data_IF_420580687179
#
_entry.id   IF_420580687179
#
_cell.length_a   1.000
_cell.length_b   1.000
_cell.length_c   1.000
_cell.angle_alpha   90.00
_cell.angle_beta   90.00
_cell.angle_gamma   90.00
#
_symmetry.space_group_name_H-M   'P 1'
#
loop_
_entity.id
_entity.type
_entity.pdbx_description
1 polymer ?
#
# COMPACT_ATOMS: atom_id res chain seq x y z
N UNK A 1 -12.86 5.11 -0.64
CA UNK A 1 -11.19 4.70 -0.19
C UNK A 1 -10.77 6.34 0.66
N UNK A 2 -11.02 7.05 1.72
CA UNK A 2 -10.71 7.68 2.37
C UNK A 2 -9.56 7.61 3.28
N UNK A 3 -9.65 6.35 4.00
CA UNK A 3 -7.85 6.16 4.81
C UNK A 3 -6.63 6.02 3.93
N UNK A 4 -7.29 5.34 2.74
CA UNK A 4 -5.93 5.41 1.71
C UNK A 4 -5.53 6.88 1.21
N UNK A 5 -6.01 7.35 1.08
CA UNK A 5 -5.65 9.11 1.16
C UNK A 5 -5.47 9.61 1.95
N UNK A 6 -5.34 9.80 3.44
CA UNK A 6 -5.15 9.88 4.40
C UNK A 6 -3.41 9.11 4.90
N UNK A 7 -3.54 8.11 4.72
CA UNK A 7 -2.18 7.20 4.64
C UNK A 7 -1.12 8.03 3.63
N UNK A 8 -1.78 8.22 2.63
CA UNK A 8 -0.62 8.83 1.57
C UNK A 8 -0.43 10.50 1.84
N UNK A 9 -1.12 11.09 2.61
CA UNK A 9 -0.99 12.42 2.76
C UNK A 9 0.18 12.69 4.33
N UNK A 10 -0.06 11.83 5.08
CA UNK A 10 0.48 11.77 6.01
C UNK A 10 2.05 11.03 5.44
N UNK A 11 2.10 10.02 4.56
CA UNK A 11 3.37 9.43 4.22
C UNK A 11 4.64 10.20 3.50
N UNK A 12 3.75 11.57 2.56
CA UNK A 12 3.99 12.96 2.71
C UNK A 12 4.95 13.51 3.07
N UNK A 13 4.13 13.37 4.26
CA UNK A 13 4.95 14.97 5.36
C UNK A 13 6.51 14.11 5.62
N UNK A 14 6.34 13.00 5.59
CA UNK A 14 7.88 12.36 5.67
C UNK A 14 8.99 13.19 4.91
N UNK A 15 9.10 13.61 3.66
CA UNK A 15 9.88 13.83 3.11
C UNK A 15 11.00 12.80 2.64
N UNK A 16 10.50 11.54 2.65
CA UNK A 16 11.54 10.75 1.87
C UNK A 16 11.99 10.50 0.77
N UNK A 17 13.14 10.44 0.49
CA UNK A 17 13.96 10.12 -0.74
C UNK A 17 13.24 8.97 -1.95
N UNK A 18 12.26 8.28 -1.38
CA UNK A 18 11.41 7.29 -1.74
C UNK A 18 10.16 7.27 -1.31
N UNK A 19 9.16 7.46 -2.38
CA UNK A 19 7.99 7.08 -1.80
C UNK A 19 7.13 6.09 -3.14
N UNK A 20 6.50 5.27 -2.29
CA UNK A 20 5.38 4.34 -3.50
C UNK A 20 4.67 3.98 -2.70
N UNK A 21 3.65 3.88 -2.80
CA UNK A 21 1.72 3.19 -2.63
C UNK A 21 2.27 1.59 -3.16
N UNK A 22 1.78 1.04 -2.45
CA UNK A 22 1.61 -0.56 -2.48
C UNK A 22 0.40 -0.68 -1.97
N UNK A 23 -0.24 -1.48 -3.53
CA UNK A 23 -1.35 -2.66 -3.19
C UNK A 23 -1.34 -3.89 -3.41
N UNK A 24 -2.15 -4.62 -3.79
CA UNK A 24 -1.96 -5.86 -3.89
C UNK A 24 -3.05 -6.47 -4.72
N UNK A 25 -2.76 -7.09 -5.64
CA UNK A 25 -3.86 -7.86 -6.82
C UNK A 25 -4.41 -8.95 -6.34
N UNK A 26 -5.10 -9.14 -6.58
CA UNK A 26 -6.27 -10.62 -6.20
C UNK A 26 -7.45 -10.52 -6.83
N UNK A 27 -7.49 -9.64 -7.89
CA UNK A 27 -8.75 -9.10 -8.71
C UNK A 27 -7.74 -8.60 -9.96
N UNK A 28 -7.58 -9.07 -11.29
CA UNK A 28 -7.63 -7.97 -12.31
C UNK A 28 -8.11 -6.70 -12.28
N UNK A 29 -9.88 -7.12 -12.51
CA UNK A 29 -10.37 -5.78 -12.46
C UNK A 29 -10.48 -4.63 -11.40
N UNK A 30 -10.39 -5.17 -10.13
CA UNK A 30 -10.71 -4.42 -9.32
C UNK A 30 -9.02 -3.74 -9.21
N UNK A 31 -8.33 -4.11 -9.73
CA UNK A 31 -6.58 -3.45 -10.14
C UNK A 31 -6.69 -2.61 -10.97
N UNK A 32 -7.42 -2.58 -11.98
CA UNK A 32 -7.55 -1.70 -13.34
C UNK A 32 -8.63 -0.67 -12.56
N UNK A 33 -9.37 -0.68 -12.20
CA UNK A 33 -10.14 0.07 -11.31
C UNK A 33 -9.35 0.65 -10.07
N UNK A 34 -8.41 0.46 -9.62
CA UNK A 34 -7.91 1.03 -8.59
C UNK A 34 -6.72 1.98 -9.74
N UNK A 35 -6.25 2.06 -10.58
CA UNK A 35 -4.84 2.35 -11.30
C UNK A 35 -6.14 3.62 -12.31
N UNK A 36 -7.04 3.11 -13.07
CA UNK A 36 -7.50 4.52 -13.45
C UNK A 36 -8.14 5.75 -12.46
N UNK A 37 -8.52 5.19 -11.22
CA UNK A 37 -8.73 6.05 -9.74
C UNK A 37 -7.24 6.87 -9.33
N UNK A 38 -6.66 6.41 -9.50
CA UNK A 38 -4.93 6.80 -9.29
C UNK A 38 -5.04 7.92 -10.19
N UNK A 39 -4.88 7.88 -11.49
CA UNK A 39 -4.72 8.46 -12.83
C UNK A 39 -5.78 9.72 -12.75
N UNK A 40 -6.94 9.35 -12.51
CA UNK A 40 -7.88 10.75 -12.34
C UNK A 40 -8.04 11.45 -11.08
N UNK A 41 -7.35 10.86 -10.46
CA UNK A 41 -7.18 11.67 -8.78
C UNK A 41 -5.88 12.68 -9.35
N UNK A 42 -5.01 12.46 -9.97
CA UNK A 42 -3.49 12.94 -10.38
C UNK A 42 -2.54 12.44 -9.14
N UNK A 43 -2.61 11.57 -8.50
CA UNK A 43 -2.04 11.10 -7.56
C UNK A 43 -0.15 11.01 -7.93
N UNK A 44 0.63 12.11 -7.99
CA UNK A 44 1.92 11.30 -8.24
C UNK A 44 2.84 10.76 -7.53
N UNK A 45 2.42 9.93 -6.53
CA UNK A 45 3.19 8.31 -5.86
C UNK A 45 2.58 7.81 -7.09
N UNK A 46 3.91 7.10 -7.18
CA UNK A 46 4.01 5.41 -7.80
C UNK A 46 2.96 4.59 -7.30
N UNK A 47 2.20 4.17 -7.62
CA UNK A 47 1.66 2.81 -7.35
C UNK A 47 1.28 1.64 -7.66
N UNK A 48 2.75 0.52 -6.79
CA UNK A 48 3.17 -0.68 -7.18
C UNK A 48 1.81 -1.68 -7.04
N UNK A 49 1.71 -2.52 -7.62
CA UNK A 49 0.95 -3.45 -7.69
C UNK A 49 1.96 -4.60 -7.00
N UNK A 50 1.86 -5.42 -6.54
CA UNK A 50 2.15 -6.85 -5.82
C UNK A 50 1.16 -7.93 -6.28
N UNK A 51 1.50 -8.68 -7.51
CA UNK A 51 0.51 -10.02 -7.18
C UNK A 51 0.19 -11.20 -6.51
N UNK A 52 -1.01 -11.82 -5.90
CA UNK A 52 -0.85 -12.29 -5.07
C UNK A 52 -1.63 -13.86 -5.50
N UNK A 53 -1.07 -14.60 -5.85
CA UNK A 53 -1.19 -15.73 -5.84
C UNK A 53 -1.83 -16.23 -4.33
N UNK A 54 -3.60 -16.68 -5.13
CA UNK A 54 -4.01 -17.67 -3.69
C UNK A 54 -4.79 -16.47 -3.24
N UNK A 55 -4.59 -15.30 -3.11
CA UNK A 55 -5.34 -14.01 -1.80
C UNK A 55 -4.72 -14.17 -0.51
N UNK A 56 -3.35 -14.20 -0.11
CA UNK A 56 -2.69 -14.05 0.30
C UNK A 56 -2.23 -12.51 0.58
N UNK A 57 -2.35 -11.79 1.61
CA UNK A 57 -1.91 -10.87 1.20
C UNK A 57 -0.31 -10.06 2.11
N UNK A 58 -0.57 -11.05 2.93
CA UNK A 58 0.50 -10.14 3.93
C UNK A 58 1.87 -11.30 3.58
N UNK A 59 2.24 -12.30 2.91
CA UNK A 59 3.73 -12.27 2.37
C UNK A 59 4.33 -11.72 1.62
N UNK A 60 3.32 -11.15 0.52
CA UNK A 60 4.02 -10.91 -0.61
C UNK A 60 4.41 -9.20 -0.24
N UNK A 61 3.87 -8.52 0.77
CA UNK A 61 4.35 -7.10 1.25
C UNK A 61 5.62 -7.50 2.21
N UNK A 62 5.21 -8.65 2.62
CA UNK A 62 6.50 -8.67 3.68
C UNK A 62 8.12 -8.95 2.69
N UNK A 63 7.36 -10.29 1.75
CA UNK A 63 8.83 -10.48 0.78
C UNK A 63 9.38 -9.17 0.07
N UNK A 64 8.28 -8.75 -0.30
CA UNK A 64 8.87 -6.85 -1.04
C UNK A 64 9.69 -6.31 -0.44
N UNK A 65 9.20 -6.06 1.47
CA UNK A 65 10.11 -4.94 2.35
C UNK A 65 11.27 -5.77 2.43
N UNK A 66 11.20 -7.05 2.74
CA UNK A 66 12.45 -7.35 2.72
C UNK A 66 13.64 -7.59 1.66
N UNK A 67 13.44 -7.50 0.19
CA UNK A 67 13.60 -7.67 -0.69
C UNK A 67 14.42 -6.23 -1.12
N UNK A 68 13.65 -4.58 -0.18
CA UNK A 68 13.94 -3.35 -0.28
C UNK A 68 15.32 -3.42 0.37
N UNK A 69 15.10 -3.76 1.49
CA UNK A 69 16.23 -3.75 2.93
C UNK A 69 17.03 -4.63 2.60
N UNK A 70 17.34 -5.77 1.10
CA UNK A 70 18.60 -6.37 1.06
C UNK A 70 19.43 -5.42 0.29
N UNK A 71 18.51 -5.04 -0.68
CA UNK A 71 19.21 -4.10 -1.59
C UNK A 71 19.95 -2.73 -0.89
N UNK A 72 19.39 -2.42 0.04
CA UNK A 72 20.20 -1.59 1.00
C UNK A 72 19.58 -1.28 2.25
N UNK A 73 20.65 -2.14 2.73
CA UNK A 73 20.83 -2.38 3.98
C UNK A 73 20.72 -0.95 5.12
N UNK A 74 21.13 -0.06 4.93
CA UNK A 74 21.09 0.61 5.80
C UNK A 74 20.10 1.76 5.90
N UNK A 75 19.28 1.74 5.08
CA UNK A 75 17.65 2.60 4.83
C UNK A 75 16.94 2.16 5.78
N UNK A 76 16.70 3.41 6.10
CA UNK A 76 15.12 2.97 6.71
C UNK A 76 14.05 2.85 5.85
N UNK A 77 13.17 1.60 6.28
CA UNK A 77 12.21 1.35 5.65
C UNK A 77 10.84 2.08 6.93
N UNK A 78 9.41 2.62 6.27
CA UNK A 78 8.78 2.99 7.25
C UNK A 78 7.55 2.80 6.29
N UNK A 79 6.27 1.63 6.91
CA UNK A 79 5.43 1.46 6.55
C UNK A 79 4.16 1.72 6.57
N UNK A 80 3.48 2.89 6.30
CA UNK A 80 2.29 3.10 6.63
C UNK A 80 0.60 1.97 5.85
N UNK A 81 -0.09 1.54 7.14
CA UNK A 81 -0.64 1.03 6.59
C UNK A 81 -1.98 1.05 7.15
N UNK A 82 -3.28 1.78 6.39
CA UNK A 82 -4.48 2.26 6.93
C UNK A 82 -5.06 1.21 7.18
N UNK A 83 -5.67 1.35 8.68
CA UNK A 83 -6.76 0.69 9.10
C UNK A 83 -8.39 1.07 9.19
N UNK A 84 -9.32 0.58 9.15
CA UNK A 84 -10.65 0.87 8.97
C UNK A 84 -10.70 0.25 10.48
N UNK A 85 -10.63 1.28 10.92
CA UNK A 85 -11.51 1.19 12.78
C UNK A 85 -13.19 1.02 12.84
N UNK A 86 -13.87 0.28 12.46
CA UNK A 86 -15.61 0.21 13.20
C UNK A 86 -15.71 0.38 14.49
N UNK A 87 -16.50 0.99 14.65
CA UNK A 87 -16.90 1.19 16.76
C UNK A 87 -16.94 0.05 17.13
N UNK A 88 -17.33 -1.03 17.34
CA UNK A 88 -17.50 -2.04 17.71
C UNK A 88 -16.73 -3.17 17.95
N UNK A 89 -15.75 -3.85 19.30
CA UNK A 89 -15.01 -4.89 18.87
C UNK A 89 -15.87 -5.92 18.67
N UNK A 90 -16.87 -6.25 18.67
CA UNK A 90 -17.36 -7.38 18.53
C UNK A 90 -18.04 -7.55 16.97
N UNK A 91 -17.69 -7.28 16.01
CA UNK A 91 -18.06 -6.72 14.64
C UNK A 91 -17.31 -7.63 13.78
N UNK A 92 -16.18 -8.31 14.69
CA UNK A 92 -14.47 -8.98 13.85
C UNK A 92 -14.68 -10.48 14.19
N UNK A 93 -16.11 -11.10 13.73
CA UNK A 93 -16.13 -12.88 14.06
C UNK A 93 -16.60 -13.01 12.41
#
# INVERSE_FOLDING_TARGET
HRPTLRALAYAKLIRADHLEALSISVDPDETKALREDWERRGINVPLKILDSPYREVTRPVIEYVKGLRRQSPRDVISVYIPEYVVGHWYEHL
#
